data_IF_266136220424
#
_entry.id   IF_266136220424
#
_cell.length_a   1.000
_cell.length_b   1.000
_cell.length_c   1.000
_cell.angle_alpha   90.00
_cell.angle_beta   90.00
_cell.angle_gamma   90.00
#
_symmetry.space_group_name_H-M   'P 1'
#
loop_
_entity.id
_entity.type
_entity.pdbx_description
1 polymer ?
#
# COMPACT_ATOMS: atom_id res chain seq x y z
N UNK A 1 -38.71 -22.09 -7.22
CA UNK A 1 -38.35 -23.53 -6.28
C UNK A 1 -39.85 -24.42 -7.36
N UNK A 2 -39.32 -25.44 -7.75
CA UNK A 2 -38.28 -26.38 -6.94
C UNK A 2 -37.41 -26.99 -8.14
N UNK A 3 -35.90 -27.53 -7.48
CA UNK A 3 -35.18 -28.19 -8.18
C UNK A 3 -33.76 -29.10 -7.42
N UNK A 4 -34.17 -28.97 -6.05
CA UNK A 4 -32.77 -29.84 -5.41
C UNK A 4 -31.53 -30.57 -6.24
N UNK A 5 -31.10 -30.45 -6.60
CA UNK A 5 -29.89 -31.71 -6.96
C UNK A 5 -29.25 -31.52 -5.94
N UNK A 6 -28.80 -32.35 -4.84
CA UNK A 6 -27.70 -32.68 -4.11
C UNK A 6 -26.89 -33.68 -5.03
N UNK A 7 -25.62 -33.54 -5.09
CA UNK A 7 -24.57 -34.22 -5.41
C UNK A 7 -23.29 -35.09 -4.46
N UNK A 8 -23.83 -35.70 -3.88
CA UNK A 8 -22.87 -36.79 -3.01
C UNK A 8 -21.75 -37.51 -4.04
N UNK A 9 -20.79 -37.11 -3.50
CA UNK A 9 -19.51 -37.66 -3.83
C UNK A 9 -19.03 -38.01 -3.44
N UNK A 10 -19.05 -39.58 -2.35
CA UNK A 10 -18.07 -40.49 -1.50
C UNK A 10 -16.55 -40.97 -2.21
N UNK A 11 -15.69 -40.91 -1.79
CA UNK A 11 -14.33 -41.62 -2.23
C UNK A 11 -13.62 -41.59 -1.34
N UNK A 12 -13.87 -43.17 -0.83
CA UNK A 12 -12.86 -43.17 0.52
C UNK A 12 -11.98 -44.31 -0.15
N UNK A 13 -10.65 -44.05 -0.25
CA UNK A 13 -9.39 -45.06 0.00
C UNK A 13 -8.18 -44.82 0.93
N UNK A 14 -8.00 -45.82 1.22
CA UNK A 14 -7.16 -46.18 2.73
C UNK A 14 -5.81 -45.73 1.98
N UNK A 15 -5.22 -45.66 3.40
CA UNK A 15 -3.76 -45.22 3.67
C UNK A 15 -2.94 -46.62 2.74
N UNK A 16 -1.49 -46.36 2.09
CA UNK A 16 -0.62 -47.14 2.04
C UNK A 16 0.58 -46.19 1.67
N UNK A 17 1.51 -46.20 3.22
CA UNK A 17 3.03 -45.78 3.83
C UNK A 17 3.59 -45.68 2.18
N UNK A 18 4.88 -44.96 1.99
CA UNK A 18 5.62 -45.26 1.20
C UNK A 18 6.49 -43.80 0.69
N UNK A 19 7.38 -43.48 1.12
CA UNK A 19 8.73 -42.73 0.43
C UNK A 19 9.45 -44.19 0.41
N UNK A 20 9.97 -43.64 -0.81
CA UNK A 20 11.44 -42.83 -1.12
C UNK A 20 11.58 -42.03 -2.21
N UNK A 21 12.58 -40.87 -2.05
CA UNK A 21 12.51 -39.56 -2.90
C UNK A 21 13.07 -39.86 -4.07
N UNK A 22 13.11 -39.74 -5.25
CA UNK A 22 14.11 -39.30 -6.45
C UNK A 22 13.28 -38.78 -7.52
N UNK A 23 12.84 -37.50 -7.79
CA UNK A 23 12.91 -36.55 -8.68
C UNK A 23 14.14 -35.27 -8.43
N UNK A 24 14.68 -35.88 -9.75
CA UNK A 24 15.61 -34.27 -10.20
C UNK A 24 15.37 -33.34 -9.98
N UNK A 25 15.20 -32.65 -9.04
CA UNK A 25 14.48 -30.95 -8.61
C UNK A 25 16.10 -30.12 -8.52
N UNK A 26 16.27 -30.27 -10.33
CA UNK A 26 17.33 -28.98 -10.29
C UNK A 26 17.73 -27.89 -9.93
N UNK A 27 16.38 -27.25 -9.10
CA UNK A 27 16.30 -25.88 -8.69
C UNK A 27 16.41 -26.07 -6.76
N UNK A 28 16.56 -27.52 -6.56
CA UNK A 28 17.00 -27.67 -5.19
C UNK A 28 18.62 -27.26 -4.92
N UNK A 29 19.46 -26.89 -5.60
CA UNK A 29 21.09 -26.23 -5.92
C UNK A 29 20.63 -24.68 -5.85
N UNK A 30 20.26 -23.85 -6.17
CA UNK A 30 20.10 -22.78 -5.87
C UNK A 30 20.34 -22.22 -4.19
N UNK A 31 21.61 -21.46 -4.38
CA UNK A 31 21.99 -20.59 -3.09
C UNK A 31 21.14 -19.80 -3.25
N UNK A 32 20.08 -19.39 -3.77
CA UNK A 32 18.99 -18.24 -3.63
C UNK A 32 17.97 -18.69 -3.19
N UNK A 33 17.17 -19.16 -1.51
CA UNK A 33 16.16 -19.70 -1.51
C UNK A 33 14.88 -19.29 -1.88
N UNK A 34 15.02 -17.96 -2.28
CA UNK A 34 13.67 -17.66 -2.87
C UNK A 34 13.42 -18.35 -4.07
N UNK A 35 14.02 -18.95 -4.83
CA UNK A 35 13.67 -19.49 -5.97
C UNK A 35 12.93 -20.47 -5.91
N UNK A 36 13.18 -21.83 -4.53
CA UNK A 36 12.59 -22.80 -4.18
C UNK A 36 11.06 -22.90 -4.35
N UNK A 37 10.42 -23.62 -5.39
CA UNK A 37 9.19 -24.09 -5.50
C UNK A 37 8.35 -24.16 -4.13
N UNK A 38 8.61 -24.11 -3.03
CA UNK A 38 8.16 -24.28 -2.13
C UNK A 38 7.88 -22.54 -0.98
N UNK A 39 8.71 -21.57 -1.79
CA UNK A 39 9.09 -20.13 -1.76
C UNK A 39 8.47 -19.84 -3.00
N UNK A 40 8.49 -19.62 -3.72
CA UNK A 40 8.20 -19.19 -5.30
C UNK A 40 6.94 -19.51 -5.82
N UNK A 41 6.57 -20.80 -5.62
CA UNK A 41 4.75 -20.84 -5.52
C UNK A 41 4.25 -19.78 -4.26
N UNK A 42 4.09 -18.48 -5.30
CA UNK A 42 3.15 -17.85 -5.41
C UNK A 42 1.75 -17.99 -4.24
N UNK A 43 1.25 -17.40 -3.27
CA UNK A 43 -0.03 -17.55 -2.53
C UNK A 43 -1.09 -17.28 -3.72
N UNK A 44 -0.53 -16.56 -4.53
CA UNK A 44 -1.15 -15.42 -5.35
C UNK A 44 -1.60 -16.34 -6.38
N UNK A 45 -1.21 -17.16 -6.93
CA UNK A 45 -1.57 -18.14 -7.77
C UNK A 45 -3.10 -19.57 -7.34
N UNK A 46 -2.53 -19.60 -6.46
CA UNK A 46 -3.25 -20.64 -5.43
C UNK A 46 -4.91 -20.44 -4.57
N UNK A 47 -5.53 -19.64 -5.14
CA UNK A 47 -6.48 -19.21 -4.68
C UNK A 47 -7.37 -20.05 -5.33
N UNK A 48 -7.89 -21.28 -4.08
CA UNK A 48 -8.52 -22.21 -3.97
C UNK A 48 -9.96 -21.53 -4.30
N UNK A 49 -10.86 -21.65 -5.04
CA UNK A 49 -12.27 -21.81 -4.66
C UNK A 49 -12.40 -22.38 -3.55
N UNK A 50 -12.64 -22.08 -2.22
CA UNK A 50 -12.90 -22.49 -1.23
C UNK A 50 -14.33 -22.83 -0.97
N UNK A 51 -15.31 -23.94 -1.46
CA UNK A 51 -17.03 -23.60 -0.49
C UNK A 51 -16.84 -24.11 1.23
N UNK A 52 -16.69 -23.06 1.59
CA UNK A 52 -16.94 -23.60 2.87
C UNK A 52 -15.71 -23.12 4.00
N UNK A 53 -14.57 -21.92 4.17
CA UNK A 53 -13.86 -21.80 4.90
C UNK A 53 -15.08 -20.60 6.20
N UNK A 54 -14.17 -21.39 7.09
CA UNK A 54 -15.36 -20.46 8.17
C UNK A 54 -14.22 -19.02 8.25
N UNK A 55 -14.64 -18.37 8.43
CA UNK A 55 -14.13 -16.47 8.61
C UNK A 55 -12.48 -16.40 8.26
N UNK A 56 -12.13 -16.62 7.52
CA UNK A 56 -10.64 -15.88 6.95
C UNK A 56 -11.37 -14.85 7.15
N UNK A 57 -10.61 -13.79 7.94
CA UNK A 57 -10.42 -12.54 8.19
C UNK A 57 -9.87 -11.78 6.75
N UNK A 58 -11.16 -11.69 5.64
CA UNK A 58 -10.77 -11.80 4.47
C UNK A 58 -9.79 -10.29 4.20
N UNK A 59 -10.50 -9.36 5.04
CA UNK A 59 -9.34 -7.68 5.21
C UNK A 59 -8.09 -7.97 5.38
N UNK A 60 -7.85 -8.96 6.14
CA UNK A 60 -6.57 -9.12 6.98
C UNK A 60 -5.63 -9.80 5.22
N UNK A 61 -6.17 -10.63 5.19
CA UNK A 61 -5.38 -11.80 3.86
C UNK A 61 -5.25 -10.80 2.81
N UNK A 62 -6.27 -10.15 2.03
CA UNK A 62 -6.68 -9.04 1.20
C UNK A 62 -5.49 -7.91 1.32
N UNK A 63 -5.56 -7.32 2.33
CA UNK A 63 -4.51 -5.83 2.55
C UNK A 63 -3.11 -6.54 3.06
N UNK A 64 -2.99 -7.51 3.51
CA UNK A 64 -1.16 -8.11 3.74
C UNK A 64 -1.01 -8.73 2.19
N UNK A 65 -1.70 -9.28 1.57
CA UNK A 65 -1.26 -9.45 0.10
C UNK A 65 -0.69 -8.19 -0.53
N UNK A 66 -1.57 -7.09 -0.76
CA UNK A 66 -1.40 -6.20 -1.17
C UNK A 66 -0.30 -5.69 -0.98
N UNK A 67 -0.18 -5.67 0.56
CA UNK A 67 1.34 -4.79 1.20
C UNK A 67 2.63 -5.75 0.80
N UNK A 68 2.34 -7.05 1.11
CA UNK A 68 3.66 -7.62 0.59
C UNK A 68 4.22 -7.67 -0.92
N UNK A 69 3.41 -7.02 -1.51
CA UNK A 69 3.97 -6.70 -2.51
C UNK A 69 4.89 -5.27 -2.99
N UNK A 70 4.00 -4.28 -1.80
CA UNK A 70 4.81 -3.10 -2.27
C UNK A 70 5.78 -3.17 -1.03
N UNK A 71 5.93 -3.62 -0.20
CA UNK A 71 7.09 -3.27 0.68
C UNK A 71 8.66 -4.24 0.15
N UNK A 72 9.51 -3.59 1.14
CA UNK A 72 10.82 -3.72 1.29
C UNK A 72 11.84 -3.65 2.57
N UNK A 73 12.87 -4.04 2.65
CA UNK A 73 13.59 -4.16 3.83
C UNK A 73 13.63 -2.56 3.99
N UNK A 74 13.36 -1.57 3.07
CA UNK A 74 13.78 0.30 3.26
C UNK A 74 12.37 1.09 3.80
N UNK A 75 11.07 0.25 3.50
CA UNK A 75 10.04 0.49 4.05
C UNK A 75 9.15 -0.57 4.10
N UNK A 76 9.33 -1.43 5.67
CA UNK A 76 8.55 -2.32 5.53
C UNK A 76 7.13 -2.73 6.06
N UNK A 77 6.17 -3.14 5.42
CA UNK A 77 4.69 -3.79 5.87
C UNK A 77 4.68 -3.53 7.59
N UNK A 78 3.34 -3.09 8.26
CA UNK A 78 3.15 -2.65 9.21
C UNK A 78 1.70 -2.53 9.38
N UNK A 79 1.41 -3.84 10.31
CA UNK A 79 -0.35 -3.75 10.61
C UNK A 79 -0.51 -3.06 11.74
N UNK A 80 -2.10 -2.72 11.28
CA UNK A 80 -2.36 -1.56 12.36
C UNK A 80 -1.70 -0.48 13.11
N UNK A 81 -0.22 -0.29 12.54
CA UNK A 81 1.06 0.61 13.10
C UNK A 81 0.31 1.92 13.41
N UNK A 82 0.47 2.77 14.37
CA UNK A 82 -0.04 4.20 14.64
C UNK A 82 1.28 5.11 14.04
N UNK A 83 1.18 5.56 12.89
CA UNK A 83 2.27 6.94 13.17
C UNK A 83 2.56 7.81 14.01
N UNK A 84 3.53 6.99 14.89
CA UNK A 84 3.90 8.15 15.49
C UNK A 84 4.79 9.25 15.23
N UNK A 85 4.70 11.03 15.42
CA UNK A 85 5.13 11.91 14.75
C UNK A 85 5.06 13.24 16.02
N UNK A 86 5.95 13.93 15.67
CA UNK A 86 5.75 14.98 16.49
C UNK A 86 4.28 15.79 17.10
N UNK A 87 3.67 15.85 18.28
CA UNK A 87 2.20 16.27 18.12
C UNK A 87 1.86 17.50 17.27
N UNK A 88 3.46 18.58 17.03
CA UNK A 88 2.99 19.76 16.14
C UNK A 88 2.32 19.49 14.85
N UNK A 89 3.14 18.15 14.35
CA UNK A 89 2.05 17.71 13.38
C UNK A 89 0.84 16.28 12.67
N UNK A 90 0.47 16.06 14.40
CA UNK A 90 -0.05 15.41 14.42
C UNK A 90 -2.01 15.80 13.88
N UNK A 91 -2.19 15.25 13.05
CA UNK A 91 -3.93 15.64 12.49
C UNK A 91 -5.11 14.62 13.28
N UNK A 92 -5.70 15.18 13.98
CA UNK A 92 -7.16 14.62 14.61
C UNK A 92 -6.56 13.34 15.33
N UNK A 93 -7.91 12.42 15.73
CA UNK A 93 -7.69 10.98 16.17
C UNK A 93 -8.39 10.22 14.93
N UNK A 94 -7.83 9.73 13.93
CA UNK A 94 -7.88 8.88 13.18
C UNK A 94 -7.20 7.31 13.43
N UNK A 95 -8.38 6.45 13.11
CA UNK A 95 -7.65 5.09 13.33
C UNK A 95 -6.79 4.62 12.35
N UNK A 96 -5.30 4.08 12.83
CA UNK A 96 -4.40 3.62 11.70
C UNK A 96 -4.82 3.02 10.62
N UNK A 97 -4.43 3.42 9.06
CA UNK A 97 -4.89 1.97 8.46
C UNK A 97 -4.51 0.31 8.54
N UNK A 98 -4.85 0.00 7.77
CA UNK A 98 -4.98 -1.86 8.06
C UNK A 98 -3.71 -1.97 7.93
N UNK A 99 -2.94 -1.64 7.03
CA UNK A 99 -1.76 -1.58 6.79
C UNK A 99 -0.61 -0.24 6.31
N UNK A 100 -0.14 0.00 6.28
CA UNK A 100 1.00 0.79 5.88
C UNK A 100 2.37 0.18 5.58
N UNK A 101 3.28 0.83 4.74
CA UNK A 101 4.67 0.51 4.49
C UNK A 101 5.41 2.17 4.42
N UNK A 102 6.18 1.99 5.80
CA UNK A 102 6.29 3.72 6.52
C UNK A 102 8.13 3.08 6.12
N UNK A 103 9.24 4.20 5.40
CA UNK A 103 10.37 3.74 5.74
C UNK A 103 11.15 3.60 6.99
N UNK A 104 12.13 3.13 7.28
CA UNK A 104 13.05 2.66 8.17
C UNK A 104 13.76 3.82 8.57
N UNK A 105 14.31 4.24 9.60
CA UNK A 105 15.41 5.34 9.43
C UNK A 105 16.60 5.40 9.17
N UNK A 106 16.89 4.34 9.60
CA UNK A 106 18.32 3.82 9.20
C UNK A 106 18.56 3.72 7.75
N UNK A 107 17.49 3.56 6.57
CA UNK A 107 17.55 3.16 4.88
C UNK A 107 17.17 4.83 5.20
N UNK A 108 16.36 5.87 5.87
CA UNK A 108 16.84 7.42 5.49
C UNK A 108 17.72 7.82 5.82
N UNK A 109 19.01 7.45 6.96
CA UNK A 109 19.67 8.62 7.57
C UNK A 109 18.73 9.43 8.65
N UNK A 110 17.81 9.24 8.80
CA UNK A 110 16.91 9.89 9.55
C UNK A 110 16.62 9.11 10.94
N UNK A 111 15.86 10.65 11.70
CA UNK A 111 15.20 9.45 12.89
C UNK A 111 13.59 8.98 12.15
N UNK A 112 13.46 7.86 12.88
CA UNK A 112 12.15 6.65 12.46
C UNK A 112 10.63 7.51 12.98
N UNK A 113 10.84 8.66 13.46
CA UNK A 113 9.89 9.78 13.53
C UNK A 113 9.51 10.55 12.81
N UNK A 114 10.44 11.07 11.78
CA UNK A 114 10.19 11.47 10.71
C UNK A 114 10.57 10.86 9.43
N UNK A 115 10.17 9.71 9.13
CA UNK A 115 10.49 8.46 7.71
C UNK A 115 8.81 8.72 7.61
N UNK A 116 8.98 9.27 5.59
CA UNK A 116 7.83 8.76 5.43
C UNK A 116 7.30 7.62 5.17
N UNK A 117 5.84 8.08 5.20
CA UNK A 117 4.79 6.99 4.67
C UNK A 117 5.06 7.09 3.47
N UNK A 118 4.89 5.65 2.29
CA UNK A 118 5.10 5.61 0.82
C UNK A 118 3.72 5.30 0.63
N UNK A 119 3.38 4.05 1.00
CA UNK A 119 1.75 3.32 0.79
C UNK A 119 1.06 3.05 2.09
N UNK A 120 -0.14 3.10 2.01
CA UNK A 120 -0.89 2.59 2.67
C UNK A 120 -2.12 1.87 2.37
N UNK A 121 -2.88 0.87 2.95
CA UNK A 121 -4.42 -0.02 2.62
C UNK A 121 -4.97 0.09 3.76
N UNK A 122 -6.08 0.02 3.45
CA UNK A 122 -7.57 0.09 4.23
C UNK A 122 -8.79 -0.58 3.70
N UNK A 123 -9.85 -1.01 4.53
CA UNK A 123 -10.54 -1.75 4.13
C UNK A 123 -11.92 -0.71 3.99
N UNK A 124 -12.89 -0.75 3.22
CA UNK A 124 -13.70 0.65 2.91
C UNK A 124 -14.74 0.48 4.33
N UNK A 125 -15.02 -0.55 4.91
CA UNK A 125 -15.76 -0.85 5.53
C UNK A 125 -17.54 -0.74 5.00
N UNK A 126 -18.49 -0.03 5.51
CA UNK A 126 -19.72 0.61 5.64
C UNK A 126 -19.37 1.69 4.64
N UNK A 127 -18.64 2.55 4.69
CA UNK A 127 -18.54 3.97 4.39
C UNK A 127 -16.91 4.51 3.66
N UNK A 128 -17.09 4.64 2.57
CA UNK A 128 -15.98 4.37 1.93
C UNK A 128 -15.00 6.08 2.10
N UNK A 129 -15.93 6.90 2.35
CA UNK A 129 -15.22 7.63 2.76
C UNK A 129 -14.53 8.41 4.22
N UNK A 130 -14.30 7.44 5.03
CA UNK A 130 -13.70 7.28 5.87
C UNK A 130 -12.40 6.50 5.66
N UNK A 131 -12.37 5.70 4.90
CA UNK A 131 -11.31 4.78 4.18
C UNK A 131 -10.46 5.72 3.77
N UNK A 132 -10.64 6.88 3.16
CA UNK A 132 -10.09 8.29 2.18
C UNK A 132 -9.29 8.77 3.28
N UNK A 133 -10.00 8.92 4.24
CA UNK A 133 -10.07 10.41 5.57
C UNK A 133 -8.98 9.41 6.32
N UNK A 134 -8.95 8.20 6.62
CA UNK A 134 -8.23 7.17 6.92
C UNK A 134 -6.99 7.28 6.63
N UNK A 135 -6.93 7.26 5.21
CA UNK A 135 -5.95 7.33 4.18
C UNK A 135 -4.67 8.69 4.35
N UNK A 136 -5.73 9.88 4.13
CA UNK A 136 -5.31 10.99 4.23
C UNK A 136 -4.72 11.77 5.52
N UNK A 137 -5.08 11.47 6.05
CA UNK A 137 -4.45 11.56 7.47
C UNK A 137 -3.43 10.68 7.74
N UNK A 138 -3.00 9.42 7.30
CA UNK A 138 -1.88 8.56 7.22
C UNK A 138 -0.55 9.40 5.70
N UNK A 139 -0.67 9.89 5.29
CA UNK A 139 -0.48 10.56 4.79
C UNK A 139 0.36 12.09 4.89
N UNK A 140 -0.56 12.71 6.06
CA UNK A 140 -0.36 14.06 6.02
C UNK A 140 0.96 14.64 6.15
N UNK A 141 1.81 13.37 6.99
CA UNK A 141 3.15 14.46 7.30
C UNK A 141 3.86 13.82 5.65
N UNK A 142 4.11 12.85 5.06
CA UNK A 142 4.85 12.69 4.19
C UNK A 142 4.40 13.66 2.64
N UNK A 143 3.24 14.57 2.73
CA UNK A 143 3.08 15.74 2.35
C UNK A 143 3.34 16.92 2.89
N UNK A 144 3.58 17.19 3.94
CA UNK A 144 4.44 18.06 4.74
C UNK A 144 6.06 17.99 4.27
N UNK A 145 6.32 16.76 4.61
CA UNK A 145 7.76 16.67 3.44
C UNK A 145 7.99 17.10 2.56
N UNK A 146 6.82 16.39 1.20
CA UNK A 146 6.59 16.81 0.16
C UNK A 146 6.83 18.26 -0.28
N UNK A 147 5.99 18.84 0.67
CA UNK A 147 5.89 20.42 0.38
C UNK A 147 7.24 21.45 1.17
N UNK A 148 7.81 20.97 2.02
CA UNK A 148 9.11 21.04 2.19
C UNK A 148 10.20 21.05 1.13
N UNK A 149 10.06 20.27 1.00
CA UNK A 149 11.51 19.30 -0.11
C UNK A 149 11.25 20.50 -1.21
N UNK A 150 9.56 20.60 -1.48
CA UNK A 150 9.43 21.41 -3.11
C UNK A 150 9.98 22.34 -2.58
N UNK A 151 9.55 23.14 -1.34
CA UNK A 151 9.92 24.78 -1.18
C UNK A 151 11.49 25.20 -1.21
N UNK A 152 12.09 24.07 -0.58
CA UNK A 152 13.49 24.30 -0.33
C UNK A 152 14.61 24.21 -1.65
N UNK A 153 13.76 23.44 -2.95
CA UNK A 153 14.84 22.76 -4.09
C UNK A 153 13.59 24.25 -5.57
N UNK A 154 12.45 24.58 -5.43
CA UNK A 154 12.45 25.55 -6.24
C UNK A 154 13.23 26.73 -6.48
N UNK A 155 13.03 26.87 -7.85
CA UNK A 155 13.66 28.32 -7.85
C UNK A 155 12.98 29.53 -8.34
N UNK A 156 11.56 29.18 -8.90
CA UNK A 156 10.64 30.20 -8.72
C UNK A 156 9.36 30.02 -7.69
N UNK A 157 8.37 30.99 -7.83
CA UNK A 157 7.04 30.41 -6.75
C UNK A 157 6.06 30.08 -8.22
N UNK A 158 5.99 29.84 -9.21
CA UNK A 158 4.93 29.35 -10.37
C UNK A 158 6.00 28.19 -10.89
N UNK A 159 6.82 27.61 -9.95
CA UNK A 159 7.18 26.00 -10.81
C UNK A 159 5.90 24.79 -10.75
N UNK A 160 5.92 24.35 -11.20
CA UNK A 160 4.88 23.76 -10.88
C UNK A 160 5.88 21.85 -9.98
N UNK A 161 4.81 21.58 -9.14
CA UNK A 161 4.59 20.41 -8.32
C UNK A 161 5.27 19.39 -9.35
N UNK A 162 6.45 18.60 -8.87
CA UNK A 162 6.95 17.45 -9.60
C UNK A 162 6.76 16.09 -9.21
N UNK A 163 5.78 15.57 -10.50
CA UNK A 163 4.91 14.64 -10.94
C UNK A 163 5.48 13.68 -10.02
N UNK A 164 6.85 13.30 -9.34
CA UNK A 164 7.06 12.37 -8.34
C UNK A 164 6.36 12.29 -7.30
N UNK A 165 6.06 13.22 -6.47
CA UNK A 165 5.37 13.82 -5.24
C UNK A 165 4.22 12.84 -5.49
N UNK A 166 4.01 12.00 -5.88
CA UNK A 166 3.02 11.36 -4.92
C UNK A 166 2.58 9.84 -4.20
N UNK A 167 1.90 10.08 -3.46
CA UNK A 167 1.74 8.22 -2.14
C UNK A 167 0.20 7.88 -2.79
N UNK A 168 0.71 6.68 -2.92
CA UNK A 168 -0.48 5.27 -2.75
C UNK A 168 -1.31 5.53 -1.98
N UNK A 169 -2.30 5.39 -1.61
CA UNK A 169 -3.32 4.63 -0.64
C UNK A 169 -4.07 3.57 -1.97
N UNK A 170 -4.64 2.40 -1.24
CA UNK A 170 -5.57 1.36 -1.32
C UNK A 170 -6.45 1.37 -0.92
N UNK A 171 -8.13 1.37 -1.06
CA UNK A 171 -8.90 0.95 -0.33
C UNK A 171 -9.23 -0.34 -0.88
N UNK A 172 -10.14 -1.36 -0.13
CA UNK A 172 -10.46 -2.91 -0.75
C UNK A 172 -11.51 -3.46 0.04
N UNK A 173 -12.74 -4.07 -0.40
CA UNK A 173 -13.83 -4.24 0.32
C UNK A 173 -14.24 -5.55 0.02
N UNK A 174 -14.74 -6.10 0.84
CA UNK A 174 -15.73 -7.70 -0.17
C UNK A 174 -16.72 -7.40 -0.54
N UNK A 175 -17.48 -6.31 -0.47
CA UNK A 175 -18.70 -5.77 -1.61
C UNK A 175 -17.66 -6.26 -2.54
N UNK A 176 -17.19 -5.46 -3.02
CA UNK A 176 -16.47 -5.23 -4.62
C UNK A 176 -15.92 -6.28 -4.63
N UNK A 177 -15.10 -6.96 -3.99
CA UNK A 177 -14.30 -8.20 -4.34
C UNK A 177 -12.95 -7.54 -5.13
N UNK A 178 -12.55 -7.09 -4.80
CA UNK A 178 -11.28 -5.79 -4.81
C UNK A 178 -10.43 -5.10 -4.70
N UNK A 179 -10.09 -3.93 -4.93
CA UNK A 179 -9.33 -3.15 -4.54
C UNK A 179 -9.01 -1.20 -5.73
N UNK A 180 -9.31 -0.07 -5.16
CA UNK A 180 -8.96 1.04 -6.06
C UNK A 180 -8.03 1.58 -5.42
N UNK A 181 -7.25 2.14 -6.34
CA UNK A 181 -5.81 2.99 -5.96
C UNK A 181 -6.09 4.33 -6.09
N UNK A 182 -5.93 4.65 -4.93
CA UNK A 182 -5.69 6.71 -4.64
C UNK A 182 -4.25 7.08 -4.76
N UNK A 183 -4.19 8.30 -5.54
CA UNK A 183 -2.87 8.70 -5.82
C UNK A 183 -3.30 10.08 -4.97
N UNK A 184 -2.65 10.29 -3.86
CA UNK A 184 -2.67 11.73 -3.21
C UNK A 184 -1.05 12.24 -3.29
N UNK A 185 -1.30 13.96 -3.80
CA UNK A 185 -0.43 14.82 -3.76
C UNK A 185 -0.80 16.00 -3.58
N UNK A 186 0.64 16.82 -2.76
CA UNK A 186 0.38 18.40 -2.57
C UNK A 186 0.12 19.08 -3.34
N UNK A 187 -0.80 20.25 -3.40
CA UNK A 187 -1.24 21.42 -4.28
C UNK A 187 -1.49 22.52 -3.37
N UNK A 188 -1.04 23.25 -3.88
CA UNK A 188 -1.14 25.42 -3.91
C UNK A 188 -2.39 25.76 -3.93
N UNK A 189 -3.57 26.00 -3.01
CA UNK A 189 -4.92 26.96 -3.41
C UNK A 189 -4.24 27.80 -3.51
N UNK A 190 -4.90 28.83 -4.76
CA UNK A 190 -4.29 30.49 -4.69
C UNK A 190 -5.58 30.66 -4.41
N UNK A 191 -5.36 32.03 -3.34
CA UNK A 191 -6.74 32.93 -2.95
C UNK A 191 -7.14 33.36 -4.14
N UNK A 192 -6.71 33.62 -5.60
CA UNK A 192 -7.28 33.96 -7.24
C UNK A 192 -8.65 33.07 -7.51
N UNK A 193 -8.10 31.52 -6.96
CA UNK A 193 -9.19 30.68 -7.60
C UNK A 193 -10.49 30.85 -6.74
N UNK A 194 -11.43 31.27 -7.37
CA UNK A 194 -12.47 31.05 -7.26
C UNK A 194 -13.59 30.05 -6.83
N UNK A 195 -12.93 28.85 -6.10
CA UNK A 195 -13.37 27.93 -6.01
C UNK A 195 -12.22 27.64 -4.86
N UNK A 196 -11.69 28.39 -4.38
CA UNK A 196 -10.61 27.71 -3.15
C UNK A 196 -11.62 27.87 -1.83
N UNK A 197 -11.11 26.78 -0.75
CA UNK A 197 -12.32 26.47 0.12
C UNK A 197 -11.83 28.10 1.24
N UNK A 198 -10.34 28.26 0.82
CA UNK A 198 -9.62 29.10 1.74
C UNK A 198 -9.86 31.27 1.26
N UNK A 199 -10.06 31.90 1.77
CA UNK A 199 -9.17 33.24 1.08
C UNK A 199 -8.03 33.81 0.93
N UNK A 200 -7.20 32.56 2.03
CA UNK A 200 -5.53 33.18 2.07
C UNK A 200 -5.31 31.81 1.20
N UNK A 201 -3.92 32.07 0.50
CA UNK A 201 -3.29 30.73 -0.21
C UNK A 201 -2.96 29.97 0.35
N UNK A 202 -2.99 28.86 0.37
CA UNK A 202 -3.17 27.72 1.37
C UNK A 202 -2.66 26.26 0.61
N UNK A 203 -1.30 25.50 1.16
CA UNK A 203 -1.04 24.35 0.76
C UNK A 203 -2.76 23.31 1.44
N UNK A 204 -2.38 22.27 0.49
CA UNK A 204 -3.40 21.66 0.36
C UNK A 204 -3.04 20.12 0.26
N UNK A 205 -3.98 18.85 -0.06
CA UNK A 205 -3.40 17.62 -1.05
C UNK A 205 -5.04 17.38 -1.23
N UNK A 206 -4.50 16.79 -2.51
CA UNK A 206 -6.01 16.17 -3.45
C UNK A 206 -5.32 14.32 -3.33
N UNK A 207 -6.91 14.22 -3.39
CA UNK A 207 -6.83 12.52 -4.17
C UNK A 207 -7.45 12.13 -5.17
N UNK A 208 -6.86 11.64 -5.91
CA UNK A 208 -7.12 11.61 -7.25
C UNK A 208 -7.41 9.79 -7.13
N UNK A 209 -8.79 8.97 -7.87
CA UNK A 209 -8.57 8.25 -8.05
C UNK A 209 -8.49 7.49 -9.38
N UNK A 210 -7.24 6.85 -9.53
CA UNK A 210 -6.88 6.63 -10.54
C UNK A 210 -6.81 5.22 -11.48
N UNK A 211 -7.27 4.10 -10.39
CA UNK A 211 -7.72 2.46 -10.89
C UNK A 211 -8.92 2.35 -10.38
N UNK A 212 -10.47 2.52 -10.89
CA UNK A 212 -11.49 1.85 -10.54
C UNK A 212 -11.42 0.04 -11.54
N UNK A 213 -10.42 -0.40 -11.95
CA UNK A 213 -10.38 -1.11 -12.68
C UNK A 213 -10.10 -2.53 -11.96
N UNK A 214 -10.15 -3.06 -11.08
CA UNK A 214 -10.09 -4.17 -10.50
C UNK A 214 -11.32 -4.75 -9.45
N UNK A 215 -12.15 -4.33 -9.83
CA UNK A 215 -13.36 -5.41 -9.17
C UNK A 215 -13.66 -6.38 -9.68
N UNK A 216 -14.16 -7.27 -8.54
CA UNK A 216 -14.07 -8.78 -8.80
C UNK A 216 -12.54 -9.06 -9.21
N UNK A 217 -11.79 -8.78 -9.08
CA UNK A 217 -10.45 -9.70 -9.32
C UNK A 217 -9.65 -10.80 -8.92
N UNK A 218 -10.41 -11.06 -7.44
CA UNK A 218 -10.31 -11.97 -6.77
C UNK A 218 -11.20 -12.92 -6.78
N UNK A 219 -11.87 -12.80 -8.03
CA UNK A 219 -12.88 -13.84 -8.50
C UNK A 219 -12.23 -14.33 -9.79
N UNK A 220 -11.45 -13.54 -10.34
CA UNK A 220 -10.57 -14.38 -11.65
C UNK A 220 -9.85 -15.42 -11.74
N UNK A 221 -9.60 -15.78 -12.70
CA UNK A 221 -8.37 -16.07 -13.04
C UNK A 221 -6.95 -16.02 -12.41
N UNK A 222 -6.12 -16.51 -12.02
CA UNK A 222 -4.44 -16.13 -12.00
C UNK A 222 -4.17 -15.72 -12.63
N UNK A 223 -4.47 -16.22 -14.25
CA UNK A 223 -3.93 -15.53 -15.09
C UNK A 223 -3.80 -14.05 -15.36
N UNK A 224 -5.56 -13.67 -15.03
CA UNK A 224 -6.37 -12.39 -15.30
C UNK A 224 -5.94 -11.04 -14.38
N UNK A 225 -4.84 -12.07 -13.20
CA UNK A 225 -4.31 -10.78 -12.36
C UNK A 225 -2.97 -9.73 -12.64
N UNK A 226 -2.51 -10.32 -13.90
CA UNK A 226 -1.25 -10.07 -14.28
C UNK A 226 -1.65 -7.85 -14.35
N UNK A 227 -2.82 -7.62 -14.69
CA UNK A 227 -2.37 -6.27 -14.83
C UNK A 227 -2.27 -5.47 -13.35
N UNK A 228 -3.45 -6.49 -12.28
CA UNK A 228 -3.24 -5.69 -11.25
C UNK A 228 -1.26 -6.26 -10.37
N UNK A 229 -0.80 -7.19 -10.61
CA UNK A 229 0.41 -7.18 -10.24
C UNK A 229 1.85 -6.27 -10.96
N UNK A 230 1.53 -6.25 -12.14
CA UNK A 230 2.28 -4.72 -12.67
C UNK A 230 1.44 -3.21 -12.10
N UNK A 231 0.87 -3.42 -11.68
CA UNK A 231 0.35 -1.66 -11.32
C UNK A 231 0.75 -1.67 -9.71
N UNK A 232 0.83 -2.89 -8.96
CA UNK A 232 1.70 -2.84 -7.59
C UNK A 232 2.93 -3.53 -7.41
N UNK A 233 3.84 -3.48 -8.96
CA UNK A 233 5.41 -3.49 -8.97
C UNK A 233 5.45 -2.38 -9.28
N UNK A 234 4.83 -1.16 -10.11
CA UNK A 234 4.90 0.32 -10.52
C UNK A 234 4.85 1.32 -9.01
N UNK A 235 3.65 0.46 -8.39
CA UNK A 235 3.38 1.55 -7.00
C UNK A 235 4.70 1.39 -6.15
N UNK A 236 5.39 0.03 -6.00
CA UNK A 236 6.57 -0.53 -5.50
C UNK A 236 8.17 0.58 -6.03
N UNK A 237 7.89 0.20 -7.38
CA UNK A 237 8.77 1.34 -8.24
C UNK A 237 9.04 2.54 -7.47
N UNK A 238 7.92 3.34 -7.84
CA UNK A 238 7.55 4.63 -7.43
C UNK A 238 7.80 4.96 -5.85
N UNK A 239 7.35 4.13 -4.96
CA UNK A 239 7.83 4.38 -3.70
C UNK A 239 9.12 4.43 -3.66
N UNK A 240 10.22 3.91 -4.25
CA UNK A 240 11.59 3.55 -4.57
C UNK A 240 12.06 5.11 -4.83
N UNK A 241 11.81 5.52 -5.95
CA UNK A 241 11.99 6.52 -6.73
C UNK A 241 11.73 7.78 -5.41
N UNK A 242 10.66 7.78 -4.79
CA UNK A 242 10.28 8.82 -3.62
C UNK A 242 11.21 8.73 -3.05
N UNK A 243 11.41 7.34 -2.06
CA UNK A 243 12.65 7.80 -1.02
C UNK A 243 13.83 7.49 -1.44
N UNK A 244 14.31 7.16 -2.53
CA UNK A 244 15.85 7.99 -2.97
C UNK A 244 15.96 8.89 -2.80
N UNK A 245 15.17 9.82 -3.43
CA UNK A 245 14.64 11.51 -3.83
C UNK A 245 14.79 12.16 -2.64
N UNK A 246 14.51 11.74 -1.79
CA UNK A 246 13.77 12.41 -0.44
C UNK A 246 15.66 12.31 0.34
N UNK A 247 16.29 10.74 0.27
CA UNK A 247 17.51 10.24 0.95
C UNK A 247 18.35 11.40 0.19
N UNK A 248 18.25 11.51 -0.85
CA UNK A 248 19.17 13.13 -1.49
C UNK A 248 19.15 14.23 -0.63
N UNK A 249 18.25 14.59 -0.08
CA UNK A 249 17.69 15.79 -0.02
C UNK A 249 18.06 16.36 1.57
N UNK A 250 19.53 17.42 1.34
CA UNK A 250 20.30 17.88 2.99
C UNK A 250 19.34 18.66 3.37
N UNK A 251 17.80 19.34 2.92
CA UNK A 251 17.57 19.71 3.82
C UNK A 251 16.41 19.42 5.47
N UNK A 252 16.63 17.86 4.96
CA UNK A 252 16.16 16.96 6.17
C UNK A 252 16.41 17.15 7.50
N UNK A 253 17.64 17.99 7.89
CA UNK A 253 18.63 18.20 9.41
C UNK A 253 17.56 19.43 9.39
N UNK A 254 17.34 20.56 8.33
CA UNK A 254 16.59 21.63 9.28
C UNK A 254 15.48 21.53 9.65
N UNK A 255 14.54 20.56 8.95
CA UNK A 255 13.40 20.56 9.19
C UNK A 255 13.10 19.55 11.21
N UNK A 256 14.06 18.24 11.08
CA UNK A 256 14.58 17.84 12.12
C UNK A 256 14.62 18.73 13.16
N UNK A 257 15.37 19.58 13.29
CA UNK A 257 15.87 20.91 14.30
C UNK A 257 14.26 21.53 14.69
N UNK A 258 13.90 21.93 13.33
CA UNK A 258 12.36 22.47 13.95
C UNK A 258 11.65 21.85 14.54
N UNK A 259 11.25 20.61 14.47
CA UNK A 259 10.45 19.94 15.02
C UNK A 259 10.78 19.70 16.50
N UNK A 260 12.00 20.04 17.17
CA UNK A 260 12.83 19.71 18.32
C UNK A 260 13.01 20.87 19.30
N UNK A 261 12.52 21.74 18.90
CA UNK A 261 12.74 23.27 19.50
C UNK A 261 11.15 24.03 20.25
#
# INVERSE_FOLDING_TARGET
MPGLSELVLVANFSKLAGRPTSDLDANQSSRNPDLWPQRAGSRLLAHREYPLVEELDWRKDVGMLIGTMVCTDEFPLKYGARNEWPSLLQVGNFLPPDYSCRAVGSAMGWSDDLTPVLFAAHDEGENPQNALETLAATFHQTMILFILYFLDTRSTWDEEMPGWMVLYGITYSSKMQGFTIHAYHPIFESPEDPNAPHSSGSWGAVSLEIVKGFRGVWGQDPWCREPLLATLTHIKGHCMDVLSRLRAWPGYSKVWTQFHM
#
